data_IF_489284703827
#
_entry.id   IF_489284703827
#
_cell.length_a   1.000
_cell.length_b   1.000
_cell.length_c   1.000
_cell.angle_alpha   90.00
_cell.angle_beta   90.00
_cell.angle_gamma   90.00
#
_symmetry.space_group_name_H-M   'P 1'
#
loop_
_entity.id
_entity.type
_entity.pdbx_description
1 polymer ?
#
# COMPACT_ATOMS: atom_id res chain seq x y z
N UNK A 1 27.27 -9.62 -6.63
CA UNK A 1 26.11 -8.12 -6.43
C UNK A 1 24.88 -9.00 -6.74
N UNK A 2 23.70 -8.04 -6.34
CA UNK A 2 22.29 -7.97 -7.16
C UNK A 2 21.61 -6.89 -6.14
N UNK A 3 21.35 -5.78 -7.13
CA UNK A 3 21.11 -4.82 -7.11
C UNK A 3 19.76 -4.58 -7.51
N UNK A 4 18.56 -4.06 -6.93
CA UNK A 4 17.46 -3.42 -8.06
C UNK A 4 16.75 -2.10 -7.80
N UNK A 5 16.51 -0.98 -8.72
CA UNK A 5 16.79 -0.50 -8.86
C UNK A 5 14.98 0.25 -9.61
N UNK A 6 14.00 1.15 -9.21
CA UNK A 6 12.69 1.44 -10.00
C UNK A 6 12.94 3.21 -10.00
N UNK A 7 11.96 2.84 -11.05
CA UNK A 7 11.96 4.83 -11.51
C UNK A 7 10.58 5.22 -12.38
N UNK A 8 10.17 5.99 -12.28
CA UNK A 8 8.90 6.15 -13.09
C UNK A 8 9.31 8.18 -13.05
N UNK A 9 9.23 8.53 -14.50
CA UNK A 9 9.13 10.05 -14.80
C UNK A 9 8.38 9.92 -16.55
N UNK A 10 7.92 11.26 -16.41
CA UNK A 10 7.07 11.91 -16.95
C UNK A 10 5.46 11.86 -16.92
N UNK A 11 4.91 11.97 -18.11
CA UNK A 11 3.21 11.69 -18.32
C UNK A 11 2.98 10.76 -19.07
N UNK A 12 1.65 10.54 -19.03
CA UNK A 12 0.82 9.42 -19.84
C UNK A 12 0.87 10.17 -21.39
N UNK A 13 1.03 9.37 -22.64
CA UNK A 13 0.98 8.44 -22.79
C UNK A 13 2.58 8.06 -22.52
N UNK A 14 3.39 8.73 -22.65
CA UNK A 14 4.95 8.80 -23.01
C UNK A 14 5.76 8.35 -21.63
N UNK A 15 5.27 8.34 -20.31
CA UNK A 15 5.60 8.13 -19.39
C UNK A 15 6.59 6.75 -19.61
N UNK A 16 7.57 6.99 -18.77
CA UNK A 16 8.88 5.55 -18.68
C UNK A 16 8.49 5.24 -17.17
N UNK A 17 8.99 3.64 -17.25
CA UNK A 17 8.87 3.16 -15.79
C UNK A 17 9.17 2.14 -16.25
N UNK A 18 10.75 2.28 -15.48
CA UNK A 18 12.04 1.46 -15.48
C UNK A 18 12.32 0.83 -14.34
N UNK A 19 11.81 -0.97 -14.56
CA UNK A 19 12.49 -1.81 -13.58
C UNK A 19 13.95 -2.18 -13.57
N UNK A 20 15.07 -2.33 -12.69
CA UNK A 20 15.94 -2.94 -13.33
C UNK A 20 17.00 -3.96 -12.23
N UNK A 21 18.02 -4.87 -13.07
CA UNK A 21 18.72 -5.47 -12.15
C UNK A 21 19.90 -4.74 -12.58
N UNK A 22 21.27 -4.47 -11.45
CA UNK A 22 22.49 -4.78 -11.52
C UNK A 22 23.16 -6.19 -10.69
N UNK A 23 24.09 -6.36 -11.73
CA UNK A 23 25.00 -7.63 -10.78
C UNK A 23 25.76 -8.14 -11.48
N UNK A 24 26.63 -8.75 -11.02
CA UNK A 24 28.20 -9.56 -11.37
C UNK A 24 27.85 -10.36 -13.03
N UNK A 25 28.88 -9.98 -13.41
CA UNK A 25 28.72 -11.57 -15.03
C UNK A 25 28.55 -12.60 -14.19
N UNK A 26 29.63 -13.26 -13.58
CA UNK A 26 29.23 -14.59 -12.92
C UNK A 26 28.05 -15.11 -12.00
N UNK A 27 27.06 -13.74 -11.73
CA UNK A 27 25.95 -14.33 -10.66
C UNK A 27 24.69 -14.71 -11.34
N UNK A 28 23.74 -14.61 -10.63
CA UNK A 28 22.21 -14.38 -10.83
C UNK A 28 22.02 -13.57 -12.08
N UNK A 29 22.31 -12.17 -11.62
CA UNK A 29 22.07 -11.37 -12.77
C UNK A 29 22.50 -11.47 -14.31
N UNK A 30 23.78 -12.17 -14.63
CA UNK A 30 24.85 -12.59 -15.10
C UNK A 30 23.84 -13.72 -16.16
N UNK A 31 24.18 -14.74 -15.50
CA UNK A 31 22.54 -16.01 -15.84
C UNK A 31 21.82 -15.66 -16.58
N UNK A 32 20.96 -14.74 -15.94
CA UNK A 32 19.16 -14.05 -16.51
C UNK A 32 20.05 -13.44 -17.51
N UNK A 33 21.05 -12.60 -17.32
CA UNK A 33 21.43 -11.60 -18.61
C UNK A 33 21.78 -12.63 -20.12
N UNK A 34 22.10 -13.66 -19.74
CA UNK A 34 22.30 -14.59 -21.22
C UNK A 34 21.72 -15.52 -21.51
N UNK A 35 20.22 -15.64 -20.97
CA UNK A 35 19.47 -16.67 -21.04
C UNK A 35 18.17 -15.43 -21.59
N UNK A 36 18.09 -14.14 -21.23
CA UNK A 36 17.35 -13.11 -22.11
C UNK A 36 17.77 -12.91 -23.12
N UNK A 37 19.04 -12.78 -23.34
CA UNK A 37 19.65 -12.62 -24.98
C UNK A 37 19.44 -13.62 -25.69
N UNK A 38 19.33 -14.89 -25.48
CA UNK A 38 19.56 -16.17 -26.52
C UNK A 38 18.45 -16.41 -26.54
N UNK A 39 16.93 -16.48 -25.01
CA UNK A 39 15.62 -16.70 -25.61
C UNK A 39 14.55 -16.27 -25.71
N UNK A 40 14.12 -15.77 -27.07
CA UNK A 40 13.61 -14.61 -27.68
C UNK A 40 11.88 -15.10 -27.51
N UNK A 41 11.24 -14.44 -27.10
CA UNK A 41 9.59 -14.38 -27.15
C UNK A 41 9.24 -13.71 -28.07
N UNK A 42 8.18 -13.50 -28.82
CA UNK A 42 7.03 -13.47 -29.56
C UNK A 42 6.21 -11.57 -29.03
N UNK A 43 7.11 -10.43 -29.37
CA UNK A 43 5.99 -9.32 -28.62
C UNK A 43 7.27 -9.48 -27.84
N UNK A 44 8.34 -10.19 -27.29
CA UNK A 44 9.37 -9.38 -25.79
C UNK A 44 10.49 -9.61 -26.39
N UNK A 45 11.32 -8.86 -27.44
CA UNK A 45 12.69 -9.47 -27.88
C UNK A 45 13.64 -8.53 -26.96
N UNK A 46 14.41 -8.92 -26.56
CA UNK A 46 15.24 -8.46 -25.57
C UNK A 46 16.43 -7.90 -26.74
N UNK A 47 17.00 -6.79 -26.19
CA UNK A 47 18.42 -6.33 -27.24
C UNK A 47 18.99 -5.58 -26.24
N UNK A 48 20.66 -5.43 -26.71
CA UNK A 48 21.81 -5.24 -26.10
C UNK A 48 21.21 -3.74 -26.01
N UNK A 49 21.59 -2.53 -24.99
CA UNK A 49 21.62 -0.87 -25.21
C UNK A 49 22.45 -0.36 -26.30
N UNK A 50 22.32 -0.06 -26.82
CA UNK A 50 23.49 1.25 -27.82
C UNK A 50 23.15 2.65 -27.68
N UNK A 51 24.45 3.26 -27.50
CA UNK A 51 24.49 4.95 -27.53
C UNK A 51 24.18 5.13 -28.85
N UNK A 52 25.01 3.99 -30.01
CA UNK A 52 24.31 4.25 -31.84
C UNK A 52 24.82 2.65 -32.14
N UNK A 53 24.41 2.17 -33.47
CA UNK A 53 25.09 0.86 -33.73
C UNK A 53 26.50 0.90 -33.96
N UNK A 54 27.20 0.11 -33.12
CA UNK A 54 28.33 -0.30 -32.69
C UNK A 54 28.98 0.17 -31.83
N UNK A 55 28.37 0.64 -30.62
CA UNK A 55 28.77 1.54 -29.89
C UNK A 55 28.10 0.86 -28.65
N UNK A 56 28.20 -0.20 -28.14
CA UNK A 56 26.98 -0.51 -26.49
C UNK A 56 27.75 0.20 -25.63
N UNK A 57 26.68 0.30 -24.52
CA UNK A 57 27.75 0.76 -23.13
C UNK A 57 27.75 -0.09 -22.59
N UNK A 58 28.75 0.49 -21.37
CA UNK A 58 29.06 -0.36 -20.44
C UNK A 58 28.93 0.42 -19.09
N UNK A 59 28.55 -0.58 -18.21
CA UNK A 59 28.47 -1.98 -18.42
C UNK A 59 27.37 -2.47 -18.99
N UNK A 60 27.72 -4.12 -19.76
CA UNK A 60 26.89 -4.37 -20.54
C UNK A 60 25.32 -4.23 -20.40
N UNK A 61 24.44 -4.45 -21.34
CA UNK A 61 22.97 -3.33 -20.35
C UNK A 61 22.00 -4.29 -21.59
N UNK A 62 21.11 -4.88 -21.39
CA UNK A 62 19.81 -5.92 -21.57
C UNK A 62 19.00 -5.03 -21.44
N UNK A 63 18.04 -4.73 -22.49
CA UNK A 63 16.72 -4.07 -22.29
C UNK A 63 15.39 -5.19 -22.60
N UNK A 64 14.68 -4.78 -21.90
CA UNK A 64 13.71 -5.50 -21.92
C UNK A 64 12.17 -5.26 -22.28
N UNK A 65 11.19 -5.27 -23.19
CA UNK A 65 10.20 -4.59 -22.90
C UNK A 65 8.82 -5.27 -22.13
N UNK A 66 8.41 -4.22 -21.66
CA UNK A 66 7.68 -4.65 -20.22
C UNK A 66 6.03 -4.71 -20.97
N UNK A 67 5.73 -4.00 -22.19
CA UNK A 67 4.52 -4.04 -23.05
C UNK A 67 4.58 -5.30 -24.25
N UNK A 68 3.86 -5.96 -24.76
CA UNK A 68 3.90 -6.67 -26.20
C UNK A 68 4.22 -5.76 -27.18
N UNK A 69 5.29 -5.86 -27.73
CA UNK A 69 5.54 -4.89 -28.77
C UNK A 69 4.62 -5.78 -30.43
N UNK A 70 3.96 -5.31 -30.87
CA UNK A 70 2.78 -5.56 -32.30
C UNK A 70 3.06 -5.67 -33.32
N UNK A 71 4.12 -3.94 -33.60
CA UNK A 71 3.97 -3.90 -34.88
C UNK A 71 5.58 -3.06 -34.99
N UNK A 72 5.79 -2.35 -36.19
CA UNK A 72 7.14 -1.72 -36.54
C UNK A 72 7.08 -0.28 -35.99
N UNK A 73 6.00 0.43 -35.52
CA UNK A 73 6.03 1.55 -35.07
C UNK A 73 6.84 1.70 -33.26
N UNK A 74 6.18 0.57 -32.65
CA UNK A 74 5.99 0.32 -30.96
C UNK A 74 7.47 -0.27 -31.25
N UNK A 75 8.12 -0.77 -32.35
CA UNK A 75 9.37 -1.88 -32.53
C UNK A 75 10.55 -0.33 -32.39
N UNK A 76 10.22 0.49 -33.16
CA UNK A 76 10.79 2.18 -33.66
C UNK A 76 11.48 2.51 -32.27
N UNK A 77 10.07 2.77 -31.41
CA UNK A 77 10.17 3.44 -30.09
C UNK A 77 10.92 2.93 -28.93
N UNK A 78 11.08 1.54 -28.67
CA UNK A 78 11.72 1.07 -28.05
C UNK A 78 13.53 1.10 -28.68
N UNK A 79 13.44 0.37 -29.93
CA UNK A 79 14.88 0.10 -30.31
C UNK A 79 15.48 1.69 -31.14
N UNK A 80 14.81 2.84 -30.55
CA UNK A 80 15.21 4.14 -31.31
C UNK A 80 15.42 4.85 -29.84
N UNK A 81 14.27 5.91 -29.69
CA UNK A 81 14.57 6.76 -28.55
C UNK A 81 15.08 5.95 -27.04
N UNK A 82 14.13 4.92 -26.50
CA UNK A 82 13.92 4.45 -25.42
C UNK A 82 15.85 3.67 -25.56
N UNK A 83 15.97 3.02 -26.43
CA UNK A 83 17.54 2.46 -26.64
C UNK A 83 18.74 2.89 -26.03
N UNK A 84 18.69 4.25 -26.94
CA UNK A 84 19.76 5.51 -26.93
C UNK A 84 19.81 5.93 -25.37
N UNK A 85 18.65 6.68 -24.94
CA UNK A 85 18.13 6.89 -23.62
C UNK A 85 18.88 6.03 -22.31
N UNK A 86 18.71 4.36 -22.29
CA UNK A 86 19.08 3.76 -21.43
C UNK A 86 20.72 3.59 -21.75
N UNK A 87 20.97 3.51 -23.10
CA UNK A 87 22.24 3.00 -23.06
C UNK A 87 23.43 4.13 -22.39
N UNK A 88 22.99 5.92 -22.89
CA UNK A 88 23.48 7.03 -22.67
C UNK A 88 23.66 7.37 -21.02
N UNK A 89 22.02 6.89 -20.27
CA UNK A 89 21.94 6.80 -18.82
C UNK A 89 23.00 6.15 -18.35
N UNK A 90 23.09 4.71 -18.52
CA UNK A 90 24.63 3.92 -17.81
C UNK A 90 25.65 4.33 -18.52
N UNK A 91 25.71 4.98 -19.40
CA UNK A 91 27.20 5.43 -19.64
C UNK A 91 27.56 6.80 -19.01
N UNK A 92 26.79 7.92 -18.74
CA UNK A 92 26.69 8.88 -17.70
C UNK A 92 26.77 8.32 -16.26
N UNK A 93 26.31 7.50 -15.74
CA UNK A 93 26.26 7.29 -14.59
C UNK A 93 28.00 6.82 -14.42
N UNK A 94 28.23 6.21 -15.47
CA UNK A 94 29.62 5.75 -15.03
C UNK A 94 30.47 6.81 -15.01
N UNK A 95 30.05 8.14 -16.00
CA UNK A 95 30.99 9.24 -16.30
C UNK A 95 31.04 10.25 -14.87
N UNK A 96 29.69 10.07 -14.02
CA UNK A 96 29.29 10.49 -12.88
C UNK A 96 30.27 9.94 -11.69
N UNK A 97 30.34 8.54 -11.98
CA UNK A 97 30.88 8.03 -10.54
C UNK A 97 30.00 7.34 -10.21
N UNK A 98 28.47 7.11 -10.27
CA UNK A 98 27.33 6.48 -9.97
C UNK A 98 27.85 4.57 -9.65
N UNK A 99 28.35 4.46 -10.81
CA UNK A 99 28.88 3.46 -11.36
C UNK A 99 30.13 3.03 -11.28
N UNK A 100 31.21 2.48 -10.75
CA UNK A 100 32.57 2.48 -10.50
C UNK A 100 33.27 2.15 -12.22
N UNK A 101 34.16 3.34 -12.34
CA UNK A 101 34.60 2.65 -13.55
C UNK A 101 35.37 1.34 -13.76
N UNK A 102 36.03 0.83 -12.16
CA UNK A 102 36.68 -0.27 -12.14
C UNK A 102 35.89 -1.54 -12.28
N UNK A 103 34.58 -1.45 -12.51
CA UNK A 103 33.33 -2.47 -12.20
C UNK A 103 33.00 -2.89 -13.49
N UNK A 104 33.18 -1.75 -14.29
CA UNK A 104 32.15 -1.85 -15.78
C UNK A 104 32.28 -2.81 -16.54
N UNK A 105 33.41 -3.78 -16.30
CA UNK A 105 33.53 -4.99 -16.84
C UNK A 105 33.04 -6.09 -16.38
N UNK A 106 32.79 -6.13 -14.80
CA UNK A 106 32.32 -7.12 -14.05
C UNK A 106 30.98 -6.89 -13.85
N UNK A 107 30.36 -6.07 -14.53
CA UNK A 107 28.66 -6.01 -14.14
C UNK A 107 27.76 -6.27 -15.96
N UNK A 108 26.47 -6.26 -15.05
CA UNK A 108 25.50 -6.31 -16.19
C UNK A 108 24.49 -5.84 -15.52
N UNK A 109 23.42 -5.17 -16.85
CA UNK A 109 22.77 -4.54 -16.38
C UNK A 109 21.14 -5.30 -17.40
N UNK A 110 20.16 -5.53 -16.63
CA UNK A 110 19.18 -5.98 -17.07
C UNK A 110 18.32 -5.00 -17.14
N UNK A 111 17.15 -3.71 -17.50
CA UNK A 111 16.46 -2.89 -17.73
C UNK A 111 15.21 -3.33 -18.60
N UNK A 112 14.32 -3.57 -17.80
CA UNK A 112 12.89 -3.67 -18.15
C UNK A 112 12.38 -2.19 -18.17
N UNK A 113 11.77 -2.19 -19.78
CA UNK A 113 11.27 -0.77 -20.12
C UNK A 113 9.81 -0.41 -20.10
N UNK A 114 8.96 0.23 -19.80
CA UNK A 114 7.62 0.20 -19.99
C UNK A 114 7.49 1.26 -21.18
N UNK A 115 6.39 1.30 -22.56
CA UNK A 115 6.12 2.09 -23.17
C UNK A 115 4.88 1.63 -23.54
N UNK A 116 4.26 2.87 -23.52
CA UNK A 116 2.94 2.86 -23.53
C UNK A 116 2.19 2.66 -25.00
N UNK A 117 1.10 2.13 -25.21
CA UNK A 117 0.75 1.64 -27.11
C UNK A 117 0.33 2.66 -27.60
N UNK A 118 0.43 3.76 -27.07
CA UNK A 118 0.05 4.91 -27.69
C UNK A 118 0.77 6.10 -27.84
N UNK A 119 2.11 5.86 -26.98
CA UNK A 119 2.75 7.17 -26.86
C UNK A 119 3.36 6.87 -28.73
N UNK A 120 3.93 8.46 -28.71
CA UNK A 120 4.07 8.81 -29.97
C UNK A 120 5.33 9.95 -30.05
N UNK A 121 5.46 10.44 -29.17
CA UNK A 121 6.63 11.99 -28.93
C UNK A 121 7.45 10.98 -28.92
N UNK A 122 8.75 10.98 -29.62
CA UNK A 122 10.04 10.58 -29.63
C UNK A 122 11.26 11.28 -28.87
N UNK A 123 11.11 12.54 -28.21
CA UNK A 123 11.67 13.58 -27.75
C UNK A 123 10.82 13.26 -26.34
N UNK A 124 10.14 12.93 -25.68
CA UNK A 124 9.52 12.76 -24.67
C UNK A 124 10.00 10.94 -24.33
N UNK A 125 9.30 10.25 -25.02
CA UNK A 125 10.01 8.84 -24.68
C UNK A 125 12.25 8.77 -24.41
N UNK A 126 12.89 9.51 -25.45
CA UNK A 126 13.99 9.63 -24.50
C UNK A 126 14.11 10.44 -23.37
N UNK A 127 13.79 11.55 -23.24
CA UNK A 127 13.95 12.12 -22.18
C UNK A 127 13.46 11.31 -21.24
N UNK A 128 12.15 10.88 -20.58
CA UNK A 128 12.04 10.33 -19.74
C UNK A 128 12.06 8.85 -19.71
N UNK A 129 12.40 8.04 -20.31
CA UNK A 129 13.67 6.98 -20.25
C UNK A 129 14.66 7.44 -19.81
N UNK A 130 15.27 8.21 -20.40
CA UNK A 130 16.78 8.97 -20.19
C UNK A 130 16.96 8.91 -18.32
N UNK A 131 16.04 9.70 -17.53
CA UNK A 131 16.16 10.36 -16.56
C UNK A 131 15.74 9.35 -15.70
N UNK A 132 14.48 8.05 -15.86
CA UNK A 132 14.02 6.97 -15.21
C UNK A 132 15.28 6.13 -14.89
N UNK A 133 15.63 5.34 -16.31
CA UNK A 133 17.28 4.82 -16.26
C UNK A 133 18.12 5.19 -14.87
N UNK A 134 18.55 6.56 -15.33
CA UNK A 134 19.91 7.35 -14.04
C UNK A 134 18.80 6.94 -13.25
N UNK A 135 17.91 7.83 -12.95
CA UNK A 135 17.33 7.34 -11.24
C UNK A 135 17.82 6.46 -10.95
N UNK A 136 17.21 5.60 -11.41
CA UNK A 136 16.74 3.67 -11.23
C UNK A 136 18.39 3.19 -10.81
N UNK A 137 19.33 3.41 -11.73
CA UNK A 137 20.61 2.82 -11.17
C UNK A 137 21.18 3.66 -10.27
N UNK A 138 21.16 5.27 -9.66
CA UNK A 138 21.32 5.72 -8.34
C UNK A 138 20.86 5.04 -7.95
N UNK A 139 19.52 4.95 -7.85
CA UNK A 139 18.71 3.94 -6.37
C UNK A 139 19.14 2.73 -6.31
N UNK A 140 19.59 1.97 -7.30
CA UNK A 140 20.03 0.71 -7.36
C UNK A 140 21.38 0.64 -6.55
N UNK A 141 22.20 1.51 -6.90
CA UNK A 141 23.93 1.35 -6.13
C UNK A 141 23.66 2.21 -4.66
N UNK A 142 22.65 3.05 -4.22
CA UNK A 142 22.69 3.58 -3.23
C UNK A 142 21.84 2.75 -2.06
N UNK A 143 21.22 2.08 -2.70
CA UNK A 143 20.29 0.98 -2.00
C UNK A 143 19.15 1.56 -1.56
N UNK A 144 18.58 2.26 -2.19
CA UNK A 144 17.65 3.44 -1.88
C UNK A 144 16.60 3.17 -2.56
N UNK A 145 15.03 2.85 -2.42
CA UNK A 145 15.06 3.68 -0.33
C UNK A 145 15.43 2.40 0.58
N UNK A 146 15.93 3.09 1.66
CA UNK A 146 15.88 1.85 2.71
C UNK A 146 14.66 1.11 3.23
N UNK A 147 14.37 -0.13 4.12
CA UNK A 147 13.59 -0.20 4.82
C UNK A 147 13.11 0.76 5.53
N UNK A 148 13.46 1.76 6.43
CA UNK A 148 12.89 2.52 7.07
C UNK A 148 12.07 3.66 6.13
N UNK A 149 12.80 3.73 5.21
CA UNK A 149 11.77 5.26 4.34
C UNK A 149 10.50 4.51 3.58
N UNK A 150 10.83 2.86 3.86
CA UNK A 150 9.26 2.35 2.69
C UNK A 150 8.41 2.07 3.80
N UNK A 151 8.75 1.75 5.35
CA UNK A 151 7.83 1.46 6.86
C UNK A 151 7.15 2.77 6.87
N UNK A 152 8.03 4.09 6.59
CA UNK A 152 7.55 5.57 7.14
C UNK A 152 6.02 5.90 5.89
N UNK A 153 6.89 5.80 4.12
CA UNK A 153 6.30 5.92 3.08
C UNK A 153 4.61 4.97 2.89
N UNK A 154 4.83 3.88 3.22
CA UNK A 154 3.67 3.26 2.61
C UNK A 154 2.22 3.23 2.85
N UNK A 155 1.98 4.13 4.13
CA UNK A 155 0.83 4.44 4.33
C UNK A 155 0.43 5.96 3.98
N UNK A 156 1.25 6.65 3.50
CA UNK A 156 1.13 8.18 3.20
C UNK A 156 1.02 8.02 1.77
N UNK A 157 1.54 7.38 1.13
CA UNK A 157 1.70 7.67 -0.31
C UNK A 157 0.43 6.52 -0.94
N UNK A 158 -0.23 7.22 -2.23
CA UNK A 158 -1.36 7.03 -3.25
C UNK A 158 -0.81 5.74 -4.34
N UNK A 159 -1.00 4.93 -4.83
CA UNK A 159 -0.80 4.36 -6.29
C UNK A 159 -1.12 5.02 -7.07
N UNK A 160 -0.86 5.59 -8.36
CA UNK A 160 -1.64 6.03 -9.19
C UNK A 160 -3.17 5.17 -9.97
N UNK A 161 -2.61 4.17 -9.86
CA UNK A 161 -3.77 3.29 -10.44
C UNK A 161 -4.95 3.02 -9.53
N UNK A 162 -4.41 3.18 -8.29
CA UNK A 162 -5.76 3.21 -7.31
C UNK A 162 -6.65 3.77 -7.02
N UNK A 163 -6.44 5.51 -7.46
CA UNK A 163 -7.35 6.45 -7.21
C UNK A 163 -7.83 6.48 -5.83
N UNK A 164 -7.60 5.81 -5.10
CA UNK A 164 -7.80 5.92 -3.67
C UNK A 164 -6.79 5.62 -2.69
N UNK A 165 -6.63 6.10 -1.52
CA UNK A 165 -5.90 5.91 -0.01
C UNK A 165 -6.85 4.66 0.83
N UNK A 166 -5.95 3.51 1.09
CA UNK A 166 -6.22 3.22 1.95
C UNK A 166 -5.95 3.78 3.54
N UNK A 167 -6.79 4.24 4.58
CA UNK A 167 -6.06 4.77 5.44
C UNK A 167 -5.56 3.59 6.51
N UNK A 168 -4.40 3.62 7.07
CA UNK A 168 -4.22 2.75 8.52
C UNK A 168 -3.80 3.99 9.54
N UNK A 169 -4.22 3.18 10.62
CA UNK A 169 -4.29 4.08 12.29
C UNK A 169 -3.06 3.91 12.73
N UNK A 170 -2.01 5.07 12.39
CA UNK A 170 -0.98 5.43 12.78
C UNK A 170 -0.23 6.94 13.34
N UNK A 171 -1.55 7.61 13.32
CA UNK A 171 -0.84 9.38 14.14
C UNK A 171 -2.66 9.23 14.90
N UNK A 172 -2.38 8.89 15.81
CA UNK A 172 -3.58 9.02 16.40
C UNK A 172 -3.46 11.03 17.39
N UNK A 173 -4.33 11.63 17.39
CA UNK A 173 -5.91 11.47 17.25
C UNK A 173 -6.42 11.54 15.88
N UNK A 174 -8.17 10.48 15.92
CA UNK A 174 -8.79 10.29 14.93
C UNK A 174 -9.97 11.21 15.56
N UNK A 175 -11.04 11.82 14.68
CA UNK A 175 -12.51 12.05 15.14
C UNK A 175 -13.06 10.70 14.57
N UNK A 176 -14.27 10.34 14.92
CA UNK A 176 -15.12 9.37 14.40
C UNK A 176 -16.35 9.64 14.22
N UNK A 177 -16.94 9.41 13.43
CA UNK A 177 -18.26 9.97 13.44
C UNK A 177 -19.15 8.62 13.00
N UNK A 178 -19.93 8.76 14.46
CA UNK A 178 -20.95 7.38 13.85
C UNK A 178 -22.05 7.82 13.54
N UNK A 179 -22.76 6.97 12.66
CA UNK A 179 -23.69 7.47 12.05
C UNK A 179 -24.93 5.85 12.17
N UNK A 180 -25.60 6.82 12.99
CA UNK A 180 -26.67 5.71 13.76
C UNK A 180 -28.05 6.43 13.41
N UNK A 181 -27.92 6.42 11.97
CA UNK A 181 -29.29 6.71 11.26
C UNK A 181 -30.20 5.50 10.34
N UNK A 182 -30.92 5.89 10.27
CA UNK A 182 -31.84 4.54 9.69
C UNK A 182 -32.50 5.19 8.38
N UNK A 183 -32.25 6.34 7.90
CA UNK A 183 -32.30 6.63 6.66
C UNK A 183 -30.98 6.51 5.69
N UNK A 184 -30.96 6.22 4.31
CA UNK A 184 -29.58 6.92 2.98
C UNK A 184 -29.40 7.72 2.93
N UNK A 185 -30.72 8.88 2.69
CA UNK A 185 -30.74 9.67 2.29
C UNK A 185 -29.94 10.59 2.98
N UNK A 186 -30.34 10.09 4.15
CA UNK A 186 -29.61 11.32 5.56
C UNK A 186 -28.02 10.87 5.31
N UNK A 187 -27.92 9.80 5.46
CA UNK A 187 -26.57 9.37 5.11
C UNK A 187 -25.77 9.71 4.52
N UNK A 188 -25.79 10.18 2.94
CA UNK A 188 -25.53 10.57 2.09
C UNK A 188 -25.41 11.88 2.26
N UNK A 189 -26.60 12.41 2.76
CA UNK A 189 -26.13 14.19 3.21
C UNK A 189 -25.36 14.34 3.83
N UNK A 190 -25.12 13.31 5.27
CA UNK A 190 -23.59 13.59 6.04
C UNK A 190 -22.36 13.76 5.73
N UNK A 191 -22.41 12.66 4.73
CA UNK A 191 -21.13 12.28 4.12
C UNK A 191 -20.76 13.23 3.33
N UNK A 192 -21.40 13.68 2.35
CA UNK A 192 -20.87 14.99 1.46
C UNK A 192 -20.69 15.88 1.90
N UNK A 193 -20.85 16.20 3.49
CA UNK A 193 -20.60 17.42 4.03
C UNK A 193 -19.23 17.31 5.12
N UNK A 194 -18.96 16.32 5.21
CA UNK A 194 -17.81 15.74 6.20
C UNK A 194 -16.55 16.22 5.20
N UNK A 195 -15.54 16.84 5.92
CA UNK A 195 -14.27 17.06 5.43
C UNK A 195 -13.58 15.84 5.16
N UNK A 196 -12.54 16.08 3.97
CA UNK A 196 -11.72 14.67 3.52
C UNK A 196 -10.57 15.14 4.08
N UNK A 197 -10.20 13.43 4.69
CA UNK A 197 -9.35 13.66 6.36
C UNK A 197 -8.73 12.61 6.33
N UNK A 198 -7.42 11.86 6.35
CA UNK A 198 -7.28 10.93 7.14
C UNK A 198 -7.37 10.75 8.89
N UNK A 199 -7.03 12.01 9.21
CA UNK A 199 -7.90 12.00 10.36
C UNK A 199 -9.02 11.68 11.14
N UNK A 200 -10.19 11.75 9.83
CA UNK A 200 -11.72 11.13 10.36
C UNK A 200 -11.68 9.79 9.54
N UNK A 201 -12.81 8.90 10.88
CA UNK A 201 -13.19 8.23 10.82
C UNK A 201 -15.01 7.86 10.63
N UNK A 202 -15.67 7.01 10.01
CA UNK A 202 -17.06 6.93 9.51
C UNK A 202 -17.08 5.31 10.32
N UNK A 203 -18.06 5.63 10.88
CA UNK A 203 -18.41 4.79 11.59
C UNK A 203 -20.13 4.34 11.38
N UNK A 204 -20.36 2.88 10.56
CA UNK A 204 -21.61 2.26 10.14
C UNK A 204 -22.03 1.98 11.65
N UNK A 205 -22.76 2.65 11.84
CA UNK A 205 -23.36 2.28 13.58
C UNK A 205 -24.27 1.78 13.74
N UNK A 206 -24.42 0.56 14.84
CA UNK A 206 -25.59 -0.25 14.91
C UNK A 206 -26.74 -0.23 14.41
N UNK A 207 -27.76 0.85 14.59
CA UNK A 207 -28.76 0.94 13.52
C UNK A 207 -28.83 0.86 12.44
N UNK A 208 -27.84 1.53 11.82
CA UNK A 208 -27.42 1.47 10.21
C UNK A 208 -27.23 -0.15 9.10
N UNK A 209 -26.12 -0.61 10.41
CA UNK A 209 -25.60 -2.05 9.87
C UNK A 209 -26.83 -2.72 10.03
N UNK A 210 -28.05 -2.81 11.34
CA UNK A 210 -28.73 -3.50 11.64
C UNK A 210 -30.21 -3.35 10.33
N UNK A 211 -30.35 -2.53 9.78
CA UNK A 211 -31.82 -2.11 9.44
C UNK A 211 -30.92 -2.47 7.24
N UNK A 212 -29.57 -1.94 7.34
CA UNK A 212 -29.45 -2.35 5.60
C UNK A 212 -28.60 -3.50 5.59
N UNK A 213 -27.20 -4.06 6.57
CA UNK A 213 -27.02 -4.72 6.74
C UNK A 213 -25.81 -4.58 6.04
N UNK A 214 -24.31 -5.44 6.45
CA UNK A 214 -22.64 -4.83 6.29
C UNK A 214 -22.63 -4.18 4.86
N UNK A 215 -23.74 -4.89 3.73
CA UNK A 215 -23.04 -4.00 2.61
C UNK A 215 -23.26 -2.52 2.42
N UNK A 216 -23.67 -1.86 3.21
CA UNK A 216 -23.83 -0.50 3.22
C UNK A 216 -23.01 0.45 3.07
N UNK A 217 -21.79 -0.37 3.64
CA UNK A 217 -19.83 0.12 3.48
C UNK A 217 -19.75 0.56 1.98
N UNK A 218 -20.94 -0.37 1.10
CA UNK A 218 -19.90 -0.01 -0.26
C UNK A 218 -20.87 0.67 -0.92
N UNK A 219 -21.96 1.40 -0.13
CA UNK A 219 -22.55 2.89 -0.43
C UNK A 219 -21.66 4.06 0.20
N UNK A 220 -20.89 3.46 1.28
CA UNK A 220 -20.29 4.71 2.00
C UNK A 220 -18.90 4.84 0.83
N UNK A 221 -18.69 3.74 0.62
CA UNK A 221 -17.08 3.55 -0.35
C UNK A 221 -17.61 4.40 -2.01
N UNK A 222 -18.79 4.08 -2.18
CA UNK A 222 -18.58 4.59 -3.45
C UNK A 222 -18.99 6.30 -3.33
N UNK A 223 -19.52 7.24 -2.44
CA UNK A 223 -19.03 8.49 -2.10
C UNK A 223 -17.65 8.68 -1.65
N UNK A 224 -17.21 8.13 -0.86
CA UNK A 224 -15.82 8.25 -0.18
C UNK A 224 -14.97 7.43 -0.27
N UNK A 225 -14.72 7.04 -1.69
CA UNK A 225 -13.45 5.91 -1.74
C UNK A 225 -12.21 5.70 -0.67
N UNK A 226 -11.62 6.72 -0.12
CA UNK A 226 -10.83 7.08 0.92
C UNK A 226 -11.06 6.78 2.36
N UNK A 227 -12.00 6.67 2.31
CA UNK A 227 -12.51 7.08 3.89
C UNK A 227 -12.28 5.37 4.56
N UNK A 228 -11.64 6.25 6.67
CA UNK A 228 -12.00 4.59 7.12
C UNK A 228 -13.16 4.55 7.44
N UNK A 229 -13.25 3.46 7.36
CA UNK A 229 -14.70 2.78 7.63
C UNK A 229 -15.16 1.98 8.96
N UNK A 230 -15.94 1.89 10.05
CA UNK A 230 -15.79 1.28 11.27
C UNK A 230 -16.99 0.60 10.90
N UNK A 231 -17.14 -0.80 11.28
CA UNK A 231 -18.61 -1.19 10.94
C UNK A 231 -19.09 -1.77 12.21
N UNK A 232 -19.66 -1.28 13.21
CA UNK A 232 -20.55 -1.53 14.59
C UNK A 232 -21.48 -2.87 14.53
N UNK A 233 -21.01 -3.98 14.71
CA UNK A 233 -21.69 -5.35 14.67
C UNK A 233 -22.49 -5.47 16.37
N UNK A 234 -21.15 -4.75 16.91
CA UNK A 234 -21.65 -5.20 18.42
C UNK A 234 -21.49 -6.43 18.43
N UNK A 235 -20.59 -7.68 18.07
CA UNK A 235 -20.61 -9.12 17.93
C UNK A 235 -20.36 -9.06 19.37
N UNK A 236 -21.35 -10.66 19.56
CA UNK A 236 -21.60 -10.88 20.78
C UNK A 236 -21.67 -12.44 20.85
N UNK A 237 -21.17 -12.77 19.67
CA UNK A 237 -21.51 -14.38 19.16
C UNK A 237 -20.89 -14.26 17.64
N UNK A 238 -19.94 -15.75 17.31
CA UNK A 238 -20.02 -16.09 16.23
C UNK A 238 -18.51 -14.54 15.87
N UNK A 239 -17.57 -14.45 16.68
CA UNK A 239 -16.53 -13.72 16.29
C UNK A 239 -15.95 -13.50 15.40
N UNK A 240 -15.88 -15.59 14.89
CA UNK A 240 -14.53 -15.15 13.14
C UNK A 240 -15.92 -14.89 11.66
N UNK A 241 -17.42 -15.55 12.06
CA UNK A 241 -18.10 -15.30 10.88
C UNK A 241 -18.37 -13.20 11.09
N UNK A 242 -18.87 -13.22 11.73
CA UNK A 242 -18.84 -11.50 11.19
C UNK A 242 -17.97 -10.75 11.53
N UNK A 243 -16.64 -10.90 11.76
CA UNK A 243 -15.16 -10.17 11.04
C UNK A 243 -15.70 -10.88 9.71
N UNK A 244 -16.11 -11.65 8.72
CA UNK A 244 -15.68 -12.23 7.92
C UNK A 244 -16.68 -11.58 6.95
N UNK A 245 -18.06 -11.61 7.56
CA UNK A 245 -18.95 -10.66 7.00
C UNK A 245 -18.20 -9.18 7.10
N UNK A 246 -17.87 -8.48 8.13
CA UNK A 246 -17.28 -7.24 7.87
C UNK A 246 -16.16 -7.10 6.37
N UNK A 247 -15.25 -7.74 6.92
CA UNK A 247 -13.92 -8.15 5.56
C UNK A 247 -14.24 -7.86 4.32
N UNK A 248 -15.37 -8.94 3.64
CA UNK A 248 -15.99 -8.95 2.51
C UNK A 248 -16.80 -7.69 2.51
N UNK A 249 -17.18 -6.97 3.48
CA UNK A 249 -18.11 -5.73 2.78
C UNK A 249 -17.23 -5.01 2.35
N UNK A 250 -15.82 -4.50 3.00
CA UNK A 250 -14.57 -3.57 3.02
C UNK A 250 -14.40 -2.81 4.03
N UNK A 251 -15.06 -3.05 4.87
CA UNK A 251 -14.68 -2.36 6.18
C UNK A 251 -13.52 -2.47 6.45
N UNK A 252 -13.01 -1.41 7.14
CA UNK A 252 -11.55 -1.44 7.39
C UNK A 252 -11.67 -1.63 9.29
N UNK A 253 -12.58 -1.93 10.01
CA UNK A 253 -12.51 -1.98 11.23
C UNK A 253 -14.09 -2.48 11.36
N UNK A 254 -14.18 -3.31 12.48
CA UNK A 254 -15.41 -3.90 13.03
C UNK A 254 -15.33 -4.05 14.71
N UNK A 255 -16.61 -3.93 15.22
CA UNK A 255 -16.78 -3.70 16.77
C UNK A 255 -17.33 -5.33 17.16
N UNK A 256 -16.72 -5.46 18.14
CA UNK A 256 -16.81 -6.64 18.97
C UNK A 256 -17.64 -6.32 20.07
N UNK A 257 -18.52 -6.66 21.12
CA UNK A 257 -18.92 -6.57 22.20
C UNK A 257 -17.81 -6.68 23.21
N UNK A 258 -17.12 -6.25 24.20
CA UNK A 258 -16.42 -6.87 25.22
C UNK A 258 -17.34 -7.79 26.71
N UNK A 259 -18.21 -7.57 26.47
CA UNK A 259 -19.30 -8.56 27.11
C UNK A 259 -19.33 -9.92 26.16
N UNK A 260 -18.75 -9.76 24.97
CA UNK A 260 -18.94 -11.61 24.38
C UNK A 260 -17.65 -12.65 25.48
N UNK A 261 -18.33 -13.80 25.16
CA UNK A 261 -17.63 -14.83 25.66
C UNK A 261 -15.63 -14.44 25.26
N UNK A 262 -14.79 -14.92 26.32
CA UNK A 262 -13.62 -14.70 25.78
C UNK A 262 -12.90 -15.59 24.73
N UNK A 263 -13.66 -16.81 24.42
CA UNK A 263 -13.05 -17.34 22.45
C UNK A 263 -13.63 -16.87 21.81
N UNK A 264 -15.01 -16.06 22.07
CA UNK A 264 -15.42 -15.03 20.78
C UNK A 264 -14.97 -13.63 20.50
N UNK A 265 -14.55 -13.36 21.78
CA UNK A 265 -13.40 -12.50 21.31
C UNK A 265 -11.69 -12.88 20.49
N UNK A 266 -11.64 -13.37 21.00
CA UNK A 266 -9.98 -14.02 20.25
C UNK A 266 -10.26 -14.78 19.20
N UNK A 267 -11.50 -14.95 18.81
CA UNK A 267 -11.67 -15.70 17.40
C UNK A 267 -11.83 -14.26 16.71
N UNK A 268 -12.50 -13.37 17.09
CA UNK A 268 -13.25 -12.45 15.98
C UNK A 268 -11.37 -11.23 16.17
N UNK A 269 -10.31 -11.12 17.05
CA UNK A 269 -9.47 -10.57 16.77
C UNK A 269 -8.20 -11.31 16.00
N UNK A 270 -8.45 -12.66 15.83
CA UNK A 270 -7.73 -13.97 15.12
C UNK A 270 -7.88 -13.54 13.72
N UNK A 271 -9.23 -13.45 13.35
CA UNK A 271 -10.00 -13.54 12.11
C UNK A 271 -9.48 -12.03 11.85
N UNK A 272 -9.53 -10.98 12.43
CA UNK A 272 -9.28 -9.20 11.89
C UNK A 272 -7.83 -9.35 11.41
N UNK A 273 -7.02 -9.68 12.53
CA UNK A 273 -5.69 -10.15 11.98
C UNK A 273 -5.49 -10.96 10.38
N UNK A 274 -6.24 -11.93 10.14
CA UNK A 274 -6.76 -12.52 9.06
C UNK A 274 -6.89 -12.12 7.77
N UNK A 275 -7.77 -11.12 8.19
CA UNK A 275 -8.41 -10.46 6.69
C UNK A 275 -7.56 -9.22 6.38
N UNK A 276 -7.02 -8.68 7.71
CA UNK A 276 -6.05 -7.44 7.55
C UNK A 276 -7.29 -6.00 7.76
N UNK A 277 -8.34 -6.41 8.56
CA UNK A 277 -9.18 -5.26 9.35
C UNK A 277 -8.45 -4.67 10.86
N UNK A 278 -9.04 -3.98 11.18
CA UNK A 278 -9.12 -3.78 12.83
C UNK A 278 -10.12 -4.54 13.73
N UNK A 279 -9.62 -5.05 14.70
CA UNK A 279 -10.79 -4.98 15.81
C UNK A 279 -10.58 -4.28 16.54
N UNK A 280 -12.01 -3.83 16.98
CA UNK A 280 -12.20 -2.79 17.83
C UNK A 280 -13.13 -3.65 18.93
N UNK A 281 -12.46 -3.65 20.56
CA UNK A 281 -13.29 -3.91 21.48
C UNK A 281 -14.07 -2.92 22.10
N UNK A 282 -15.51 -2.87 22.45
CA UNK A 282 -16.28 -1.94 22.88
C UNK A 282 -16.62 -2.25 24.01
N UNK A 283 -16.55 -1.29 25.36
CA UNK A 283 -16.51 -1.52 26.71
C UNK A 283 -18.17 -1.31 26.97
N UNK A 284 -18.52 -0.90 25.69
CA UNK A 284 -19.86 -0.80 27.16
C UNK A 284 -20.68 -1.67 28.09
N UNK A 285 -20.75 -1.38 28.65
CA UNK A 285 -21.53 -2.27 30.21
C UNK A 285 -20.45 -3.13 30.32
N UNK A 286 -19.00 -3.10 30.15
CA UNK A 286 -17.91 -3.76 30.92
C UNK A 286 -17.52 -3.13 32.22
N UNK A 287 -17.63 -3.72 33.18
CA UNK A 287 -17.23 -3.74 34.44
C UNK A 287 -16.12 -3.27 35.06
N UNK A 288 -15.45 -4.76 34.24
CA UNK A 288 -13.48 -4.10 34.40
C UNK A 288 -12.59 -4.30 32.79
N UNK A 289 -12.46 -3.44 32.41
CA UNK A 289 -12.03 -3.47 31.39
C UNK A 289 -11.06 -4.63 31.30
N UNK A 290 -9.64 -4.04 32.06
CA UNK A 290 -8.66 -4.59 31.98
C UNK A 290 -8.51 -6.18 32.38
N UNK A 291 -9.44 -6.41 33.15
CA UNK A 291 -10.12 -8.03 33.48
C UNK A 291 -10.01 -8.61 32.13
N UNK A 292 -10.99 -7.90 31.68
CA UNK A 292 -11.14 -8.54 30.37
C UNK A 292 -9.81 -8.64 29.01
N UNK A 293 -9.16 -7.63 28.78
CA UNK A 293 -7.82 -7.70 27.94
C UNK A 293 -6.42 -8.62 28.85
N UNK A 294 -6.92 -8.47 30.10
CA UNK A 294 -5.62 -9.42 30.57
C UNK A 294 -5.78 -10.98 30.40
N UNK A 295 -7.53 -11.17 30.07
CA UNK A 295 -7.49 -12.71 29.96
C UNK A 295 -7.36 -13.15 28.13
N UNK A 296 -7.44 -12.14 27.73
CA UNK A 296 -7.12 -12.33 25.89
C UNK A 296 -5.60 -12.52 26.29
N UNK A 297 -5.86 -14.36 25.40
CA UNK A 297 -4.37 -14.22 24.65
C UNK A 297 -3.80 -13.03 23.46
N UNK A 298 -4.47 -12.28 23.06
CA UNK A 298 -4.16 -11.97 22.15
C UNK A 298 -5.05 -10.28 22.06
N UNK A 299 -4.15 -9.22 22.16
CA UNK A 299 -5.08 -7.96 22.10
C UNK A 299 -5.17 -7.21 20.96
N UNK A 300 -6.70 -6.65 20.83
CA UNK A 300 -7.07 -6.19 20.03
C UNK A 300 -6.16 -4.80 19.61
N UNK A 301 -6.64 -4.10 18.48
CA UNK A 301 -6.01 -3.14 17.53
C UNK A 301 -6.60 -1.95 18.16
N UNK A 302 -8.09 -1.67 19.09
CA UNK A 302 -8.23 -0.88 19.37
C UNK A 302 -9.18 -1.12 20.71
N UNK A 303 -9.21 -0.62 21.76
CA UNK A 303 -10.31 -0.53 22.68
C UNK A 303 -11.15 0.50 22.52
N UNK A 304 -12.73 0.47 23.11
CA UNK A 304 -13.56 1.31 22.75
C UNK A 304 -13.80 1.50 24.47
N UNK A 305 -13.38 2.76 25.03
CA UNK A 305 -13.92 2.99 25.84
C UNK A 305 -15.56 3.79 26.11
N UNK A 306 -16.77 3.37 25.67
CA UNK A 306 -17.81 3.51 25.52
C UNK A 306 -18.72 3.77 27.32
N UNK A 307 -19.74 4.82 27.01
CA UNK A 307 -20.50 5.13 28.20
C UNK A 307 -21.84 5.42 27.88
N UNK A 308 -22.29 4.40 27.64
CA UNK A 308 -23.82 4.37 27.64
C UNK A 308 -24.71 5.85 27.71
N UNK A 309 -25.29 6.38 26.31
CA UNK A 309 -26.09 7.64 26.57
C UNK A 309 -27.05 7.80 27.89
N UNK A 310 -27.74 6.91 27.90
CA UNK A 310 -28.95 6.90 29.17
C UNK A 310 -27.96 6.79 30.12
N UNK A 311 -26.58 7.07 30.46
CA UNK A 311 -25.79 6.95 31.60
C UNK A 311 -24.94 8.23 31.58
N UNK A 312 -24.98 9.49 30.97
CA UNK A 312 -23.96 10.65 30.86
C UNK A 312 -23.88 11.18 31.75
N UNK A 313 -24.60 10.75 33.34
CA UNK A 313 -24.60 11.82 33.98
C UNK A 313 -23.32 10.77 35.48
N UNK A 314 -23.25 9.67 35.06
CA UNK A 314 -21.75 8.90 35.90
C UNK A 314 -20.89 9.27 35.49
N UNK A 315 -19.43 8.98 36.14
CA UNK A 315 -18.15 9.81 35.73
C UNK A 315 -17.82 8.55 34.59
N UNK A 316 -16.69 9.19 33.74
CA UNK A 316 -16.11 8.08 32.63
C UNK A 316 -15.11 7.16 33.58
N UNK A 317 -15.11 6.39 32.92
CA UNK A 317 -13.91 5.45 33.34
C UNK A 317 -12.32 5.46 32.69
N UNK A 318 -12.01 6.97 32.25
CA UNK A 318 -11.22 6.99 31.59
C UNK A 318 -9.83 7.11 32.63
N UNK A 319 -9.54 6.72 33.61
CA UNK A 319 -8.30 6.36 34.74
C UNK A 319 -8.05 5.35 34.15
N UNK A 320 -8.09 4.21 33.98
CA UNK A 320 -8.11 2.61 33.11
C UNK A 320 -7.38 3.08 32.09
N UNK A 321 -7.18 3.76 30.99
CA UNK A 321 -6.56 4.32 29.79
C UNK A 321 -5.12 4.08 29.50
N UNK A 322 -4.57 4.66 30.54
CA UNK A 322 -2.88 4.37 31.06
C UNK A 322 -2.49 3.30 31.16
N UNK A 323 -3.54 2.06 31.74
CA UNK A 323 -2.95 1.15 31.86
C UNK A 323 -3.22 0.13 31.08
N UNK A 324 -3.93 0.29 30.20
CA UNK A 324 -4.68 -0.29 28.87
C UNK A 324 -3.61 0.03 28.25
N UNK A 325 -2.67 1.37 27.86
CA UNK A 325 -1.52 2.02 27.09
C UNK A 325 -0.24 0.91 27.36
N UNK A 326 -0.45 0.64 28.73
CA UNK A 326 1.03 0.20 29.08
C UNK A 326 0.92 -1.25 29.19
N UNK A 327 -0.31 -2.08 28.90
CA UNK A 327 -0.24 -3.69 28.41
C UNK A 327 0.21 -3.60 27.10
N UNK A 328 0.14 -2.49 25.95
CA UNK A 328 0.83 -2.44 24.64
C UNK A 328 2.59 -2.65 24.62
N UNK A 329 3.38 -1.81 25.45
CA UNK A 329 4.43 -1.46 25.63
C UNK A 329 5.58 -1.80 24.89
N UNK A 330 5.11 -3.78 25.20
CA UNK A 330 6.13 -4.46 24.90
C UNK A 330 5.19 -5.64 23.61
N UNK A 331 4.03 -5.62 23.46
CA UNK A 331 3.67 -5.64 22.11
C UNK A 331 4.08 -5.20 20.84
N UNK A 332 4.32 -5.98 19.50
CA UNK A 332 4.81 -5.51 18.30
C UNK A 332 3.76 -4.42 17.54
N UNK A 333 2.41 -4.16 18.39
CA UNK A 333 1.48 -2.92 18.10
C UNK A 333 1.03 -2.68 18.94
N UNK A 334 0.94 -1.02 18.46
CA UNK A 334 0.29 -0.22 19.42
C UNK A 334 -1.32 -0.11 19.80
N UNK A 335 -1.76 -0.47 21.10
CA UNK A 335 -3.15 -0.14 21.16
C UNK A 335 -3.76 0.96 21.10
N UNK A 336 -4.87 1.24 19.95
CA UNK A 336 -5.38 2.37 20.44
C UNK A 336 -6.83 2.41 21.31
N UNK A 337 -6.59 3.87 21.99
CA UNK A 337 -8.18 4.23 22.46
C UNK A 337 -9.05 4.94 22.02
N UNK A 338 -10.00 4.27 21.62
CA UNK A 338 -11.10 5.31 21.54
C UNK A 338 -12.21 5.85 22.77
N UNK A 339 -12.40 6.75 22.81
CA UNK A 339 -13.81 7.34 23.74
C UNK A 339 -14.78 8.17 23.11
N UNK A 340 -16.20 6.92 23.49
CA UNK A 340 -17.28 7.58 23.29
C UNK A 340 -18.47 7.79 24.37
N UNK A 341 -19.43 8.37 23.79
CA UNK A 341 -20.29 8.57 24.64
C UNK A 341 -20.36 10.01 25.81
#
# INVERSE_FOLDING_TARGET
MFLIGEALIGDEPELAHIDLLIGDKDGPVGIAFANGLAQLSAGHTPLLSVIRPNLPSKPATLIVPKVTVKNMDQAAQIFGPAQTAVAKAVADSVAEGVIPRGEVENLVLIVSVFIHPQARDYDAIYRYNYGATKLAVKRAMESFPDIDTVLYEKDRSTHPIMGFRVIRLWDPPYLQVALDLVDLGVVRNVLSRLPDSDHLLIEVGTPLVKKFGAQVVKEIRNIRPSSFVVLDLKTLDTGNLEVRIAADATADAVVISGLAPRNTIELAIKESRKTGIYSVIDMLNVSDPLAVLQSLSSLPDVVEMHRAIDQEAEKHNWEVIADIKKMAVDSDRKILVAVAG
#
